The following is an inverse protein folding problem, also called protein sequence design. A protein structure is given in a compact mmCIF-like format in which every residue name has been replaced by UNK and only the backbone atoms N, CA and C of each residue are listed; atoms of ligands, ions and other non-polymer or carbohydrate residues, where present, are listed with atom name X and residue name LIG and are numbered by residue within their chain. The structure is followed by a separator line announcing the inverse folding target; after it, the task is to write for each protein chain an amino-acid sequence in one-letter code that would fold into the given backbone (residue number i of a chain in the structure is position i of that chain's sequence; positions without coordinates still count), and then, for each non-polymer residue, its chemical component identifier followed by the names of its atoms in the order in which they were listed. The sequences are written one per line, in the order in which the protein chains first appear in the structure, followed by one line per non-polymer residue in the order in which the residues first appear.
data_IF_518884691538
#
_entry.id   IF_518884691538
#
_cell.length_a   1.000
_cell.length_b   1.000
_cell.length_c   1.000
_cell.angle_alpha   90.00
_cell.angle_beta   90.00
_cell.angle_gamma   90.00
#
_symmetry.space_group_name_H-M   'P 1'
#
loop_
_entity.id
_entity.type
_entity.pdbx_description
1 polymer ?
#
# COMPACT_ATOMS: atom_id res chain seq x y z
N UNK A 1 -21.27 -7.02 51.77
CA UNK A 1 -21.14 -8.00 51.07
C UNK A 1 -20.20 -7.82 49.67
N UNK A 2 -18.63 -7.94 49.82
CA UNK A 2 -18.50 -7.70 48.44
C UNK A 2 -17.66 -8.94 47.76
N UNK A 3 -17.86 -9.05 46.54
CA UNK A 3 -17.96 -10.12 45.20
C UNK A 3 -16.34 -9.66 44.73
N UNK A 4 -15.37 -10.80 45.37
CA UNK A 4 -14.25 -10.71 44.96
C UNK A 4 -14.51 -11.29 43.61
N UNK A 5 -13.82 -10.45 42.70
CA UNK A 5 -13.80 -11.66 41.31
C UNK A 5 -12.81 -12.15 40.93
N UNK A 6 -12.73 -13.58 41.45
CA UNK A 6 -11.30 -14.37 40.98
C UNK A 6 -11.09 -14.07 39.13
N UNK A 7 -9.80 -14.12 39.25
CA UNK A 7 -8.84 -13.95 37.85
C UNK A 7 -9.25 -15.28 37.02
N UNK A 8 -9.54 -15.62 35.65
CA UNK A 8 -9.48 -16.55 35.19
C UNK A 8 -8.16 -16.75 34.82
N UNK A 9 -6.82 -17.51 35.56
CA UNK A 9 -5.97 -17.78 34.96
C UNK A 9 -5.93 -18.95 33.74
N UNK A 10 -5.99 -18.33 32.36
CA UNK A 10 -5.56 -19.11 31.14
C UNK A 10 -4.72 -20.77 31.52
N UNK A 11 -5.12 -21.55 32.06
CA UNK A 11 -4.70 -23.30 32.34
C UNK A 11 -4.58 -23.17 30.75
N UNK A 12 -3.51 -22.73 29.72
CA UNK A 12 -3.23 -23.81 28.69
C UNK A 12 -2.91 -25.06 28.91
N UNK A 13 -3.18 -25.84 29.41
CA UNK A 13 -3.25 -27.23 29.67
C UNK A 13 -2.89 -28.13 28.78
N UNK A 14 -1.90 -28.66 27.91
CA UNK A 14 -1.68 -29.41 26.78
C UNK A 14 -2.21 -30.77 27.15
N UNK A 15 -3.12 -31.85 27.19
CA UNK A 15 -3.06 -33.00 27.13
C UNK A 15 -1.96 -33.53 26.57
N UNK A 16 -0.57 -34.04 28.25
CA UNK A 16 0.18 -35.12 27.55
C UNK A 16 -0.29 -36.53 27.30
N UNK A 17 -0.19 -36.22 25.93
CA UNK A 17 -0.55 -37.89 24.93
C UNK A 17 0.98 -38.51 24.88
N UNK A 18 1.01 -39.42 25.38
CA UNK A 18 2.47 -40.61 25.33
C UNK A 18 2.58 -40.87 23.96
N UNK A 19 3.93 -40.13 23.86
CA UNK A 19 4.80 -40.36 22.10
C UNK A 19 4.63 -41.68 21.79
N UNK A 20 4.28 -41.66 20.69
CA UNK A 20 4.56 -42.60 19.41
C UNK A 20 5.69 -42.77 18.88
N UNK A 21 6.46 -43.78 18.48
CA UNK A 21 7.81 -43.14 17.51
C UNK A 21 6.99 -42.79 16.22
N UNK A 22 7.02 -41.21 16.20
CA UNK A 22 6.52 -40.91 14.70
C UNK A 22 7.75 -40.82 13.53
N UNK A 23 7.88 -41.19 12.43
CA UNK A 23 8.27 -40.96 11.46
C UNK A 23 9.50 -39.58 11.52
N UNK A 24 10.66 -39.65 11.57
CA UNK A 24 12.01 -39.00 11.86
C UNK A 24 11.10 -37.40 10.92
N UNK A 25 11.40 -36.61 11.74
CA UNK A 25 10.85 -35.28 11.68
C UNK A 25 12.31 -34.59 10.32
N UNK A 26 11.32 -34.73 9.62
CA UNK A 26 12.37 -33.85 7.81
C UNK A 26 12.63 -32.96 8.77
N UNK A 27 13.79 -32.15 8.92
CA UNK A 27 13.75 -30.69 8.49
C UNK A 27 13.28 -29.75 7.84
N UNK A 28 12.41 -28.87 8.75
CA UNK A 28 11.86 -27.69 8.10
C UNK A 28 12.39 -27.35 6.90
N UNK A 29 11.59 -27.57 5.56
CA UNK A 29 12.34 -27.26 4.79
C UNK A 29 12.96 -25.54 4.65
N UNK A 30 14.22 -25.47 4.51
CA UNK A 30 14.88 -24.03 4.76
C UNK A 30 13.86 -23.33 3.11
N UNK A 31 12.87 -22.76 3.52
CA UNK A 31 12.16 -21.72 2.55
C UNK A 31 13.45 -20.71 2.48
N UNK A 32 14.13 -20.69 1.48
CA UNK A 32 14.96 -19.71 1.21
C UNK A 32 14.91 -18.10 1.59
N UNK A 33 15.56 -17.76 3.62
CA UNK A 33 15.37 -16.29 3.21
C UNK A 33 15.87 -15.52 2.40
N UNK A 34 16.73 -15.84 1.38
CA UNK A 34 17.45 -15.01 0.47
C UNK A 34 16.69 -14.17 -0.80
N UNK A 35 15.38 -14.76 -0.90
CA UNK A 35 14.97 -13.58 -1.61
C UNK A 35 13.98 -12.81 -0.91
N UNK A 36 13.73 -12.35 -0.15
CA UNK A 36 13.35 -11.23 1.14
C UNK A 36 14.72 -10.73 1.23
N UNK A 37 16.13 -10.54 1.70
CA UNK A 37 16.95 -9.68 1.90
C UNK A 37 17.66 -9.18 0.18
N UNK A 38 17.14 -10.03 -0.78
CA UNK A 38 17.54 -9.49 -2.03
C UNK A 38 16.40 -8.37 -2.32
N UNK A 39 15.23 -9.16 -2.38
CA UNK A 39 14.10 -7.75 -2.27
C UNK A 39 14.21 -6.45 -1.69
N UNK A 40 14.85 -6.70 -0.50
CA UNK A 40 14.66 -5.26 0.23
C UNK A 40 16.14 -4.78 0.11
N UNK A 41 17.13 -5.69 -0.17
CA UNK A 41 18.37 -4.76 -1.19
C UNK A 41 18.18 -4.07 -2.22
N UNK A 42 17.30 -4.72 -2.97
CA UNK A 42 16.72 -4.13 -4.26
C UNK A 42 16.09 -3.21 -4.35
N UNK A 43 15.17 -2.88 -3.41
CA UNK A 43 13.87 -1.92 -2.88
C UNK A 43 15.18 -0.17 -2.62
N UNK A 44 15.59 -0.93 -1.77
CA UNK A 44 16.85 0.33 -1.12
C UNK A 44 17.77 0.73 -1.82
N UNK A 45 18.38 0.08 -2.61
CA UNK A 45 19.03 0.50 -3.96
C UNK A 45 18.24 0.59 -5.08
N UNK A 46 17.20 0.74 -5.18
CA UNK A 46 16.54 1.52 -6.17
C UNK A 46 16.18 2.57 -5.79
N UNK A 47 15.15 2.64 -4.35
CA UNK A 47 15.30 4.08 -3.94
C UNK A 47 16.58 4.58 -3.50
N UNK A 48 17.53 4.63 -3.78
CA UNK A 48 18.79 5.67 -3.74
C UNK A 48 19.26 6.06 -5.16
N UNK A 49 19.51 5.01 -5.92
CA UNK A 49 19.95 5.54 -7.02
C UNK A 49 18.99 5.92 -8.26
N UNK A 50 17.74 5.73 -7.70
CA UNK A 50 16.49 6.73 -8.96
C UNK A 50 16.95 8.48 -8.55
N UNK A 51 17.14 8.58 -10.02
CA UNK A 51 17.43 9.94 -9.65
C UNK A 51 15.85 10.74 -9.90
N UNK A 52 15.45 10.72 -8.80
CA UNK A 52 14.00 11.45 -8.08
C UNK A 52 13.87 12.76 -8.35
N UNK A 53 14.61 13.02 -10.24
CA UNK A 53 14.28 14.56 -10.70
C UNK A 53 13.23 14.69 -10.34
N UNK A 54 13.23 16.46 -9.23
CA UNK A 54 12.07 16.61 -8.43
C UNK A 54 11.06 17.13 -9.49
N UNK A 55 11.63 17.97 -10.78
CA UNK A 55 10.33 18.21 -11.82
C UNK A 55 9.71 16.72 -12.55
N UNK A 56 10.14 15.43 -12.30
CA UNK A 56 9.52 14.69 -12.81
C UNK A 56 8.34 14.10 -11.98
N UNK A 57 7.96 14.02 -10.91
CA UNK A 57 7.54 14.23 -9.61
C UNK A 57 6.05 15.16 -9.64
N UNK A 58 6.26 16.15 -10.41
CA UNK A 58 5.21 16.92 -10.10
C UNK A 58 4.06 16.81 -11.72
N UNK A 59 4.53 15.95 -12.32
CA UNK A 59 3.81 15.56 -13.52
C UNK A 59 1.89 14.68 -12.93
N UNK A 60 1.01 14.41 -13.88
CA UNK A 60 0.04 13.86 -13.30
C UNK A 60 0.71 12.11 -13.74
N UNK A 61 1.12 12.05 -14.63
CA UNK A 61 1.80 10.73 -15.18
C UNK A 61 2.45 10.06 -14.08
N UNK A 62 3.25 10.73 -13.41
CA UNK A 62 4.38 10.02 -12.44
C UNK A 62 3.16 9.82 -11.22
N UNK A 63 2.28 10.52 -11.05
CA UNK A 63 0.97 10.22 -9.77
C UNK A 63 0.45 9.12 -9.99
N UNK A 64 -0.16 8.72 -11.31
CA UNK A 64 -0.97 7.80 -11.68
C UNK A 64 0.11 6.52 -12.13
N UNK A 65 1.41 6.57 -12.27
CA UNK A 65 2.27 4.99 -11.99
C UNK A 65 2.32 5.10 -10.58
N UNK A 66 2.88 5.94 -10.09
CA UNK A 66 2.59 5.59 -8.25
C UNK A 66 1.98 5.08 -7.61
N UNK A 67 0.62 5.39 -8.10
CA UNK A 67 -0.66 4.99 -7.72
C UNK A 67 -0.62 3.58 -8.55
N UNK A 68 -0.51 3.36 -9.25
CA UNK A 68 -0.55 2.30 -10.27
C UNK A 68 0.48 0.88 -9.54
N UNK A 69 1.36 1.37 -9.20
CA UNK A 69 2.48 0.69 -8.54
C UNK A 69 1.91 0.17 -6.93
N UNK A 70 1.65 1.15 -6.48
CA UNK A 70 0.49 0.90 -5.22
C UNK A 70 -0.24 0.27 -5.46
N UNK A 71 -1.09 0.14 -6.33
CA UNK A 71 -2.37 -0.48 -6.42
C UNK A 71 -1.91 -2.03 -6.15
N UNK A 72 -0.86 -2.59 -7.40
CA UNK A 72 -0.38 -3.86 -7.76
C UNK A 72 0.13 -4.63 -6.38
N UNK A 73 1.13 -3.45 -5.81
CA UNK A 73 1.96 -4.42 -4.78
C UNK A 73 0.92 -4.14 -3.72
N UNK A 74 -0.06 -3.62 -3.24
CA UNK A 74 -1.28 -3.60 -2.47
C UNK A 74 -2.09 -5.27 -2.65
N UNK A 75 -2.37 -5.17 -3.64
CA UNK A 75 -2.87 -6.19 -4.31
C UNK A 75 -2.47 -7.81 -3.98
N UNK A 76 -1.01 -7.90 -4.43
CA UNK A 76 -0.01 -9.15 -3.94
C UNK A 76 -0.17 -9.17 -2.49
N UNK A 77 -0.05 -8.22 -1.66
CA UNK A 77 -0.05 -8.49 0.01
C UNK A 77 -1.16 -8.79 0.29
N UNK A 78 -2.39 -8.29 -0.20
CA UNK A 78 -3.93 -9.00 0.31
C UNK A 78 -3.75 -10.27 -0.25
N UNK A 79 -3.39 -10.60 -1.84
CA UNK A 79 -3.54 -12.06 -2.13
C UNK A 79 -2.84 -13.01 -1.67
N UNK A 80 -1.62 -12.62 -0.65
CA UNK A 80 -0.51 -13.81 -0.22
C UNK A 80 -1.36 -13.90 1.60
N UNK A 81 -1.81 -12.91 1.80
CA UNK A 81 -2.69 -12.93 3.59
C UNK A 81 -3.73 -13.54 3.35
N UNK A 82 -4.49 -13.83 2.05
CA UNK A 82 -5.34 -14.34 2.17
C UNK A 82 -5.39 -16.13 1.56
N UNK A 83 -4.21 -16.25 1.10
CA UNK A 83 -3.90 -17.48 1.10
C UNK A 83 -3.07 -18.33 1.89
N UNK A 84 -2.74 -17.82 2.77
CA UNK A 84 -1.70 -18.41 3.75
C UNK A 84 -2.65 -18.95 5.19
N UNK A 85 -3.94 -18.11 5.45
CA UNK A 85 -4.41 -17.85 6.22
C UNK A 85 -5.87 -18.86 5.84
N UNK A 86 -6.34 -19.11 4.77
CA UNK A 86 -7.28 -20.22 4.89
C UNK A 86 -8.58 -19.91 4.27
N UNK A 87 -9.48 -20.37 4.67
CA UNK A 87 -10.81 -20.28 5.33
C UNK A 87 -11.22 -20.49 6.91
N UNK A 88 -11.13 -19.14 7.54
CA UNK A 88 -11.27 -18.76 8.62
C UNK A 88 -12.51 -19.29 9.57
N UNK A 89 -13.62 -19.36 8.25
CA UNK A 89 -15.14 -19.68 9.41
C UNK A 89 -14.84 -20.81 9.94
N UNK A 90 -14.18 -21.87 10.23
CA UNK A 90 -14.39 -22.70 11.33
C UNK A 90 -13.43 -22.24 12.71
N UNK A 91 -12.71 -21.40 12.92
CA UNK A 91 -11.86 -21.16 14.12
C UNK A 91 -12.36 -19.54 14.75
N UNK A 92 -14.12 -19.33 14.13
CA UNK A 92 -14.32 -18.19 14.50
C UNK A 92 -14.74 -17.95 16.13
N UNK A 93 -14.74 -19.30 17.14
CA UNK A 93 -14.81 -19.22 18.40
C UNK A 93 -13.37 -18.50 18.74
N UNK A 94 -12.10 -18.93 18.49
CA UNK A 94 -10.80 -18.36 19.07
C UNK A 94 -10.50 -16.73 18.75
N UNK A 95 -10.29 -15.92 19.35
CA UNK A 95 -9.90 -14.36 19.42
C UNK A 95 -9.09 -13.97 18.61
N UNK A 96 -7.79 -14.84 17.81
CA UNK A 96 -7.27 -14.81 17.04
C UNK A 96 -7.59 -14.56 15.82
N UNK A 97 -8.71 -15.62 15.30
CA UNK A 97 -8.94 -15.78 13.97
C UNK A 97 -9.96 -14.88 14.07
N UNK A 98 -10.63 -14.10 15.09
CA UNK A 98 -11.75 -12.94 14.47
C UNK A 98 -10.54 -11.79 14.28
N UNK A 99 -9.50 -11.55 14.89
CA UNK A 99 -8.52 -10.57 14.54
C UNK A 99 -7.86 -10.55 13.29
N UNK A 100 -7.50 -11.95 13.22
CA UNK A 100 -6.60 -12.37 11.72
C UNK A 100 -8.19 -11.64 10.53
N UNK A 101 -9.21 -12.30 10.55
CA UNK A 101 -10.15 -11.79 9.88
C UNK A 101 -10.40 -10.19 9.36
N UNK A 102 -10.60 -10.00 10.55
CA UNK A 102 -10.76 -8.31 10.47
C UNK A 102 -9.33 -7.88 9.98
N UNK A 103 -8.10 -7.81 9.92
CA UNK A 103 -7.29 -7.59 9.12
C UNK A 103 -6.90 -7.74 8.05
N UNK A 104 -7.50 -8.80 7.29
CA UNK A 104 -7.85 -9.43 5.85
C UNK A 104 -8.89 -8.70 5.63
N UNK A 105 -9.77 -8.19 5.81
CA UNK A 105 -11.27 -7.45 5.44
C UNK A 105 -10.62 -6.09 5.01
N UNK A 106 -9.74 -4.95 6.69
CA UNK A 106 -9.32 -3.92 6.04
C UNK A 106 -8.40 -4.55 4.94
N UNK A 107 -7.25 -5.57 4.59
CA UNK A 107 -6.65 -5.27 3.70
C UNK A 107 -7.29 -4.95 2.39
N UNK A 108 -8.27 -5.56 2.31
CA UNK A 108 -9.52 -5.52 0.65
C UNK A 108 -10.13 -4.44 0.96
N UNK A 109 -10.41 -3.62 2.12
CA UNK A 109 -10.98 -2.23 2.13
C UNK A 109 -10.44 -1.95 1.53
N UNK A 110 -8.85 -1.40 1.80
CA UNK A 110 -7.60 -0.88 1.33
C UNK A 110 -7.39 -0.66 -0.27
N UNK A 111 -7.64 -1.83 -0.85
CA UNK A 111 -7.65 -2.51 -2.18
C UNK A 111 -8.60 -1.71 -2.67
N UNK A 112 -9.99 -1.67 -2.23
CA UNK A 112 -10.93 -0.83 -2.65
C UNK A 112 -10.93 0.85 -2.90
N UNK A 113 -10.44 1.38 -2.00
CA UNK A 113 -10.30 2.82 -1.79
C UNK A 113 -9.01 2.84 -3.25
N UNK A 114 -8.22 1.96 -2.65
CA UNK A 114 -7.10 2.76 -3.85
C UNK A 114 -7.17 2.30 -5.15
N UNK A 115 -8.35 1.47 -5.89
CA UNK A 115 -8.80 1.44 -6.76
C UNK A 115 -9.75 2.37 -7.28
N UNK A 116 -10.18 3.08 -6.25
CA UNK A 116 -11.10 3.90 -6.42
C UNK A 116 -10.37 5.59 -6.98
N UNK A 117 -9.45 5.55 -6.28
CA UNK A 117 -8.60 6.71 -6.71
C UNK A 117 -8.00 6.71 -7.46
N UNK A 118 -7.33 5.22 -8.11
CA UNK A 118 -6.63 4.92 -9.24
C UNK A 118 -7.80 5.00 -10.53
N UNK A 119 -9.11 4.82 -10.51
CA UNK A 119 -9.74 4.94 -11.58
C UNK A 119 -10.25 6.66 -11.59
N UNK A 120 -10.55 7.44 -10.34
CA UNK A 120 -10.77 8.94 -10.80
C UNK A 120 -10.00 9.31 -11.63
N UNK A 121 -8.11 9.17 -10.89
CA UNK A 121 -7.62 9.98 -11.42
C UNK A 121 -7.31 9.59 -12.73
N UNK A 122 -7.47 8.04 -13.42
CA UNK A 122 -7.35 8.04 -14.91
C UNK A 122 -8.70 8.52 -15.44
N UNK A 123 -9.66 8.47 -15.20
CA UNK A 123 -10.71 9.38 -15.79
C UNK A 123 -10.72 10.28 -15.93
N UNK A 124 -9.88 11.16 -14.97
CA UNK A 124 -9.73 12.50 -15.20
C UNK A 124 -8.39 12.69 -16.14
N UNK A 125 -7.26 12.00 -16.12
CA UNK A 125 -6.62 11.91 -17.27
C UNK A 125 -7.15 11.78 -18.40
N UNK A 126 -7.97 10.82 -18.73
CA UNK A 126 -8.47 10.76 -20.47
C UNK A 126 -9.24 11.55 -20.57
N UNK A 127 -10.16 11.89 -19.51
CA UNK A 127 -11.45 12.98 -20.04
C UNK A 127 -10.74 14.78 -20.47
N UNK A 128 -9.50 14.83 -19.67
CA UNK A 128 -8.91 16.35 -20.10
C UNK A 128 -7.31 15.66 -20.99
N UNK A 129 -7.09 14.72 -21.58
CA UNK A 129 -5.82 14.60 -21.75
C UNK A 129 -4.94 15.10 -21.51
N UNK A 130 -4.69 15.11 -20.11
CA UNK A 130 -3.36 16.21 -19.24
C UNK A 130 -2.81 15.21 -18.88
N UNK A 131 -2.33 14.63 -19.62
CA UNK A 131 -0.83 13.73 -18.96
C UNK A 131 0.10 14.18 -18.61
N UNK A 132 0.77 15.15 -19.77
CA UNK A 132 1.93 15.95 -19.23
C UNK A 132 1.41 17.26 -18.50
N UNK A 133 0.57 17.73 -18.32
CA UNK A 133 0.33 18.37 -17.07
C UNK A 133 0.99 18.61 -16.17
N UNK A 134 1.61 19.76 -15.63
CA UNK A 134 2.06 20.02 -14.50
C UNK A 134 0.56 19.65 -12.72
N UNK A 135 1.02 19.12 -12.18
CA UNK A 135 -0.20 19.45 -11.03
C UNK A 135 -0.09 20.75 -10.51
N UNK A 136 -1.29 21.45 -10.83
CA UNK A 136 -1.85 22.67 -10.29
C UNK A 136 -0.80 23.83 -10.30
N UNK A 137 -0.44 24.70 -11.12
CA UNK A 137 -0.02 26.23 -10.90
C UNK A 137 1.55 26.49 -10.83
N UNK A 138 2.41 25.19 -11.49
CA UNK A 138 4.01 25.78 -11.53
C UNK A 138 4.23 26.29 -13.17
N UNK A 139 3.12 26.81 -13.77
CA UNK A 139 3.25 27.52 -15.02
C UNK A 139 3.44 29.18 -14.81
N UNK A 140 3.78 29.31 -13.90
CA UNK A 140 4.49 30.57 -12.97
C UNK A 140 5.41 30.33 -12.27
N UNK A 141 6.65 30.01 -12.32
CA UNK A 141 7.94 30.55 -11.12
C UNK A 141 7.06 32.03 -10.67
N UNK A 142 6.96 32.13 -8.97
CA UNK A 142 6.31 33.18 -8.65
C UNK A 142 7.38 34.49 -8.87
N UNK A 143 6.84 35.12 -10.26
CA UNK A 143 7.69 36.48 -10.25
C UNK A 143 7.51 37.22 -9.15
N UNK A 144 7.90 37.29 -8.18
CA UNK A 144 7.46 38.39 -7.43
C UNK A 144 8.79 39.41 -7.74
N UNK A 145 9.00 39.44 -8.94
CA UNK A 145 9.87 40.67 -9.61
C UNK A 145 8.19 41.65 -9.80
N UNK A 146 8.13 42.93 -8.70
CA UNK A 146 7.33 43.85 -8.99
C UNK A 146 7.23 44.33 -10.76
N UNK A 147 6.10 44.11 -11.16
CA UNK A 147 5.71 44.31 -12.17
C UNK A 147 4.85 45.77 -12.45
N UNK A 148 5.55 46.75 -13.08
CA UNK A 148 4.19 47.61 -12.55
C UNK A 148 3.11 47.94 -13.64
N UNK A 149 1.88 47.73 -12.81
CA UNK A 149 0.33 47.35 -13.37
C UNK A 149 0.39 47.44 -15.14
N UNK A 150 1.09 46.73 -16.02
CA UNK A 150 0.16 46.90 -17.41
C UNK A 150 0.77 46.20 -18.39
N UNK A 151 1.34 45.12 -18.30
CA UNK A 151 2.19 44.48 -19.36
C UNK A 151 1.67 42.57 -19.24
N UNK A 152 0.88 42.06 -18.46
CA UNK A 152 0.48 41.22 -18.58
C UNK A 152 -0.78 40.59 -19.41
N UNK A 153 -1.55 41.17 -19.70
CA UNK A 153 -2.81 40.55 -20.57
C UNK A 153 -2.65 40.34 -21.87
N UNK A 154 -2.00 40.50 -22.68
CA UNK A 154 -1.76 41.26 -23.90
C UNK A 154 -1.84 39.76 -24.69
N UNK A 155 -0.36 38.89 -24.20
CA UNK A 155 0.25 37.92 -24.54
C UNK A 155 -0.15 36.28 -24.76
N UNK A 156 -1.62 36.37 -23.22
CA UNK A 156 -2.46 35.25 -23.12
C UNK A 156 -3.19 35.11 -24.02
N UNK A 157 -3.66 36.41 -24.79
CA UNK A 157 -4.71 36.72 -25.32
C UNK A 157 -4.19 36.05 -26.74
N UNK A 158 -3.36 36.06 -27.51
CA UNK A 158 -2.98 35.71 -28.58
C UNK A 158 -2.44 34.49 -29.14
N UNK A 159 -1.77 33.34 -27.83
CA UNK A 159 -1.30 32.28 -27.85
C UNK A 159 -2.85 31.53 -28.36
N UNK A 160 -3.85 31.86 -27.93
CA UNK A 160 -5.33 31.02 -27.36
C UNK A 160 -6.11 31.47 -28.71
N UNK A 161 -6.10 31.85 -29.95
CA UNK A 161 -6.54 32.22 -31.33
C UNK A 161 -6.32 30.93 -32.24
#
# INVERSE_FOLDING_TARGET
MPRLLSSPRTHYAAPRRPLAPGPALAPPRAHPLVPVRARLVLVRTLLRTAPLSPHLVHTFTSELVGLFVLFVFWLVGAAISTSIWGNLTWCRQFMQCRLLTALVAFAWMGWIILFGLFLTSLLHSIANSAFSDPMHGQLYARESVVYPAGTQTSEYRTSRA
#
